data_IF_277301023442
#
_entry.id   IF_277301023442
#
_cell.length_a   1.000
_cell.length_b   1.000
_cell.length_c   1.000
_cell.angle_alpha   90.00
_cell.angle_beta   90.00
_cell.angle_gamma   90.00
#
_symmetry.space_group_name_H-M   'P 1'
#
loop_
_entity.id
_entity.type
_entity.pdbx_description
1 polymer ?
#
# COMPACT_ATOMS: atom_id res chain seq x y z
N UNK A 1 -49.41 50.34 -47.90
CA UNK A 1 -48.58 48.75 -48.60
C UNK A 1 -47.45 48.60 -47.76
N UNK A 2 -47.44 47.76 -46.93
CA UNK A 2 -46.06 46.98 -46.08
C UNK A 2 -44.49 47.20 -47.21
N UNK A 3 -43.79 46.99 -46.04
CA UNK A 3 -42.30 45.97 -46.30
C UNK A 3 -41.14 46.94 -45.46
N UNK A 4 -41.06 46.36 -44.26
CA UNK A 4 -40.42 45.34 -43.71
C UNK A 4 -38.16 45.48 -43.72
N UNK A 5 -37.90 46.29 -42.98
CA UNK A 5 -36.19 46.17 -42.89
C UNK A 5 -35.87 44.94 -42.13
N UNK A 6 -34.82 44.32 -43.16
CA UNK A 6 -34.23 43.26 -42.70
C UNK A 6 -32.86 43.58 -42.15
N UNK A 7 -32.45 42.67 -40.97
CA UNK A 7 -31.08 42.53 -40.25
C UNK A 7 -30.44 41.95 -40.72
N UNK A 8 -29.07 41.70 -40.64
CA UNK A 8 -28.05 40.88 -40.75
C UNK A 8 -27.89 39.45 -39.98
N UNK A 9 -27.69 38.65 -40.62
CA UNK A 9 -27.13 37.20 -40.75
C UNK A 9 -26.28 37.44 -39.20
N UNK A 10 -26.89 36.58 -38.05
CA UNK A 10 -25.91 36.16 -37.18
C UNK A 10 -25.73 34.27 -37.55
N UNK A 11 -24.70 34.25 -37.84
CA UNK A 11 -24.28 32.81 -38.07
C UNK A 11 -23.89 32.44 -36.95
N UNK A 12 -24.66 31.81 -36.03
CA UNK A 12 -23.99 30.97 -34.53
C UNK A 12 -23.43 29.91 -34.97
N UNK A 13 -22.06 29.56 -34.97
CA UNK A 13 -20.99 28.38 -35.15
C UNK A 13 -21.72 27.49 -33.80
N UNK A 14 -22.19 26.44 -34.20
CA UNK A 14 -22.97 25.73 -32.67
C UNK A 14 -21.29 24.56 -33.11
N UNK A 15 -20.61 25.08 -31.43
CA UNK A 15 -19.49 24.19 -31.00
C UNK A 15 -19.82 22.92 -30.38
N UNK A 16 -20.24 21.67 -31.23
CA UNK A 16 -20.85 20.44 -30.58
C UNK A 16 -19.26 19.82 -29.69
N UNK A 17 -19.21 20.40 -29.23
CA UNK A 17 -18.11 19.32 -28.03
C UNK A 17 -18.85 18.32 -27.34
N UNK A 18 -18.95 17.29 -27.93
CA UNK A 18 -19.59 15.82 -27.30
C UNK A 18 -18.52 15.64 -26.74
N UNK A 19 -19.22 15.94 -24.99
CA UNK A 19 -18.65 15.32 -23.49
C UNK A 19 -19.15 14.20 -23.96
N UNK A 20 -17.70 13.51 -24.04
CA UNK A 20 -17.11 11.95 -23.84
C UNK A 20 -18.13 11.37 -22.39
N UNK A 21 -19.23 11.10 -22.19
CA UNK A 21 -19.51 10.86 -21.06
C UNK A 21 -18.72 9.91 -20.51
N UNK A 22 -18.08 9.62 -19.49
CA UNK A 22 -17.23 8.65 -19.28
C UNK A 22 -17.76 7.33 -19.01
N UNK A 23 -18.42 6.30 -19.69
CA UNK A 23 -18.90 5.04 -19.31
C UNK A 23 -18.61 5.03 -18.26
N UNK A 24 -19.75 4.71 -17.11
CA UNK A 24 -20.11 3.96 -15.64
C UNK A 24 -19.61 2.39 -15.75
N UNK A 25 -18.44 1.97 -14.74
CA UNK A 25 -18.79 0.63 -14.93
C UNK A 25 -19.76 0.00 -14.30
N UNK A 26 -19.88 -1.28 -14.38
CA UNK A 26 -20.96 -2.22 -14.05
C UNK A 26 -20.50 -3.93 -14.21
N UNK A 27 -21.20 -4.72 -13.77
CA UNK A 27 -20.71 -5.78 -13.11
C UNK A 27 -20.73 -6.66 -14.28
N UNK A 28 -21.59 -6.19 -15.24
CA UNK A 28 -21.82 -7.07 -17.28
C UNK A 28 -20.31 -6.47 -17.59
N UNK A 29 -19.24 -5.70 -17.62
CA UNK A 29 -18.49 -5.27 -18.06
C UNK A 29 -17.05 -6.31 -17.70
N UNK A 30 -17.41 -7.36 -16.87
CA UNK A 30 -16.42 -8.35 -16.17
C UNK A 30 -17.13 -10.27 -16.69
N UNK A 31 -15.94 -10.37 -16.79
CA UNK A 31 -16.00 -11.83 -16.38
C UNK A 31 -15.41 -12.71 -15.09
N UNK A 32 -16.19 -13.01 -14.11
CA UNK A 32 -15.67 -12.84 -12.54
C UNK A 32 -15.11 -14.54 -12.97
N UNK A 33 -13.85 -14.68 -12.44
CA UNK A 33 -13.24 -16.40 -12.44
C UNK A 33 -13.30 -16.35 -10.85
N UNK A 34 -12.15 -17.53 -10.43
CA UNK A 34 -11.69 -17.88 -9.57
C UNK A 34 -11.70 -16.86 -8.03
N UNK A 35 -12.62 -16.70 -6.70
CA UNK A 35 -12.01 -15.79 -5.90
C UNK A 35 -10.44 -15.98 -5.23
N UNK A 36 -9.79 -14.99 -4.91
CA UNK A 36 -8.12 -14.34 -4.72
C UNK A 36 -7.85 -14.46 -3.14
N UNK A 37 -9.01 -13.92 -2.52
CA UNK A 37 -8.91 -13.70 -0.89
C UNK A 37 -10.15 -13.44 -0.30
N UNK A 38 -10.29 -13.65 0.76
CA UNK A 38 -11.39 -12.68 1.85
C UNK A 38 -10.72 -11.68 2.78
N UNK A 39 -11.32 -10.50 2.56
CA UNK A 39 -11.13 -9.16 3.50
C UNK A 39 -12.24 -9.47 4.31
N UNK A 40 -12.28 -7.98 5.17
CA UNK A 40 -13.10 -7.96 6.09
C UNK A 40 -14.08 -7.63 5.66
N UNK A 41 -14.65 -6.62 4.72
CA UNK A 41 -15.76 -6.83 4.70
C UNK A 41 -16.69 -7.36 3.08
N UNK A 42 -15.66 -8.11 2.68
CA UNK A 42 -16.02 -8.95 1.20
C UNK A 42 -14.90 -9.78 0.82
N UNK A 43 -15.15 -9.91 -0.48
CA UNK A 43 -14.52 -10.86 -1.38
C UNK A 43 -13.41 -9.92 -1.95
N UNK A 44 -12.38 -11.44 -2.68
CA UNK A 44 -11.46 -10.65 -4.23
C UNK A 44 -11.15 -11.73 -4.70
N UNK A 45 -12.04 -10.96 -6.16
CA UNK A 45 -12.25 -11.70 -7.11
C UNK A 45 -10.87 -11.59 -8.58
N UNK A 46 -10.56 -12.69 -9.30
CA UNK A 46 -9.88 -12.65 -10.29
C UNK A 46 -10.94 -12.49 -11.59
N UNK A 47 -10.54 -11.14 -12.58
CA UNK A 47 -11.76 -11.07 -13.13
C UNK A 47 -11.05 -10.45 -14.88
N UNK A 48 -11.60 -10.99 -15.33
CA UNK A 48 -11.22 -9.92 -16.93
C UNK A 48 -12.31 -9.18 -17.48
N UNK A 49 -11.75 -8.05 -17.28
CA UNK A 49 -12.64 -6.65 -18.56
C UNK A 49 -12.98 -7.53 -19.94
N UNK A 50 -14.51 -7.18 -20.04
CA UNK A 50 -14.80 -8.33 -21.59
C UNK A 50 -14.43 -7.24 -23.06
N UNK A 51 -13.77 -6.21 -22.78
CA UNK A 51 -14.01 -5.61 -24.52
C UNK A 51 -12.09 -5.16 -24.75
N UNK A 52 -11.06 -5.21 -23.62
CA UNK A 52 -9.70 -5.41 -23.54
C UNK A 52 -9.12 -6.37 -22.95
N UNK A 53 -9.66 -7.29 -22.92
CA UNK A 53 -9.41 -8.65 -21.98
C UNK A 53 -8.28 -8.86 -20.70
N UNK A 54 -8.22 -7.83 -20.53
CA UNK A 54 -7.67 -6.95 -19.81
C UNK A 54 -8.08 -7.74 -18.11
N UNK A 55 -6.84 -8.38 -17.30
CA UNK A 55 -7.19 -9.12 -16.33
C UNK A 55 -7.00 -8.66 -15.09
N UNK A 56 -7.87 -8.11 -14.25
CA UNK A 56 -8.05 -7.47 -12.90
C UNK A 56 -7.96 -8.28 -11.55
N UNK A 57 -7.88 -7.96 -10.78
CA UNK A 57 -8.57 -8.31 -9.28
C UNK A 57 -10.22 -7.25 -9.06
N UNK A 58 -11.46 -7.25 -8.81
CA UNK A 58 -12.23 -6.93 -8.82
C UNK A 58 -12.63 -7.63 -7.01
N UNK A 59 -12.17 -6.58 -6.08
CA UNK A 59 -12.98 -6.50 -4.32
C UNK A 59 -14.00 -5.63 -4.26
N UNK A 60 -15.00 -6.66 -3.89
CA UNK A 60 -16.22 -6.56 -4.24
C UNK A 60 -16.59 -5.94 -2.43
N UNK A 61 -17.31 -5.11 -1.94
CA UNK A 61 -17.08 -4.92 -0.73
C UNK A 61 -18.99 -4.82 -0.22
N UNK A 62 -19.80 -5.22 1.02
CA UNK A 62 -20.97 -5.05 1.33
C UNK A 62 -20.87 -4.27 1.60
N UNK A 63 -21.84 -3.17 1.80
CA UNK A 63 -22.58 -2.29 1.69
C UNK A 63 -23.09 -1.52 3.13
N UNK A 64 -24.01 -3.00 3.79
CA UNK A 64 -24.59 -3.03 5.07
C UNK A 64 -22.96 -3.30 5.67
N UNK A 65 -21.94 -4.24 5.88
CA UNK A 65 -21.14 -4.52 6.84
C UNK A 65 -20.08 -3.30 6.80
N UNK A 66 -19.95 -1.97 5.82
CA UNK A 66 -19.64 -0.86 5.92
C UNK A 66 -20.31 -0.27 6.67
N UNK A 67 -21.66 -0.10 7.09
CA UNK A 67 -22.25 0.88 7.45
C UNK A 67 -22.64 0.36 9.24
N UNK A 68 -22.86 -0.97 9.24
CA UNK A 68 -22.74 -1.33 10.56
C UNK A 68 -21.25 -1.08 11.01
N UNK A 69 -20.01 -1.15 10.40
CA UNK A 69 -18.78 -0.88 11.06
C UNK A 69 -18.79 0.29 11.09
N UNK A 70 -19.22 1.68 10.31
CA UNK A 70 -19.33 2.70 10.58
C UNK A 70 -17.87 2.93 9.62
N UNK A 71 -17.36 2.61 8.49
CA UNK A 71 -16.06 2.92 8.20
C UNK A 71 -16.11 3.16 6.78
N UNK A 72 -17.41 3.80 6.43
CA UNK A 72 -17.60 4.64 4.93
C UNK A 72 -16.61 5.43 4.22
N UNK A 73 -16.06 6.32 5.28
CA UNK A 73 -15.15 7.51 5.26
C UNK A 73 -13.61 7.04 4.99
N UNK A 74 -13.33 5.46 5.46
CA UNK A 74 -12.36 5.27 5.32
C UNK A 74 -12.00 4.80 4.26
N UNK A 75 -13.51 4.00 3.63
CA UNK A 75 -13.17 3.60 2.25
C UNK A 75 -13.22 4.33 1.09
N UNK A 76 -13.85 5.87 1.16
CA UNK A 76 -14.06 7.40 0.47
C UNK A 76 -12.49 7.48 0.22
N UNK A 77 -11.64 7.42 1.17
CA UNK A 77 -10.57 7.97 1.70
C UNK A 77 -9.42 7.16 0.73
N UNK A 78 -9.38 5.86 0.96
CA UNK A 78 -8.81 4.43 0.61
C UNK A 78 -9.03 4.89 -1.04
N UNK A 79 -9.78 5.12 -2.14
CA UNK A 79 -10.13 5.36 -3.15
C UNK A 79 -9.80 6.67 -3.63
N UNK A 80 -9.96 7.21 -3.08
CA UNK A 80 -9.53 8.53 -3.16
C UNK A 80 -8.13 8.82 -3.08
N UNK A 81 -7.32 8.59 -2.29
CA UNK A 81 -5.99 7.96 -1.89
C UNK A 81 -4.96 7.61 -3.55
N UNK A 82 -5.24 6.26 -3.73
CA UNK A 82 -4.88 5.36 -4.46
C UNK A 82 -5.44 5.25 -5.57
N UNK A 83 -6.87 6.13 -6.31
CA UNK A 83 -7.11 6.80 -7.23
C UNK A 83 -6.09 7.37 -8.13
N UNK A 84 -5.19 8.29 -6.84
CA UNK A 84 -4.15 8.84 -7.49
C UNK A 84 -2.70 8.86 -7.22
N UNK A 85 -2.59 7.22 -6.80
CA UNK A 85 -1.05 6.74 -6.90
C UNK A 85 -1.21 6.27 -8.29
N UNK A 86 0.75 6.63 -8.61
CA UNK A 86 0.99 5.74 -10.13
C UNK A 86 2.60 5.49 -9.10
N UNK A 87 2.54 4.35 -9.28
CA UNK A 87 3.94 3.95 -8.80
C UNK A 87 5.05 2.49 -8.75
N UNK A 88 5.43 1.60 -9.68
CA UNK A 88 5.12 0.83 -10.00
C UNK A 88 5.19 -0.56 -8.70
N UNK A 89 5.97 -0.03 -7.62
CA UNK A 89 5.26 -0.82 -6.15
C UNK A 89 4.18 -0.36 -5.80
N UNK A 90 3.17 0.17 -6.12
CA UNK A 90 1.92 1.03 -5.56
C UNK A 90 0.82 0.09 -6.04
N UNK A 91 -0.07 -0.90 -5.56
CA UNK A 91 -1.13 -1.57 -6.48
C UNK A 91 -2.24 -0.59 -7.10
N UNK A 92 -1.99 -0.53 -8.58
CA UNK A 92 -2.96 0.12 -9.04
C UNK A 92 -4.53 0.14 -8.79
N UNK A 93 -5.49 1.03 -8.57
CA UNK A 93 -6.64 1.06 -8.23
C UNK A 93 -6.98 1.67 -9.56
N UNK A 94 -7.56 0.90 -10.78
CA UNK A 94 -7.86 1.75 -12.13
C UNK A 94 -9.31 2.11 -11.87
N UNK A 95 -10.22 2.30 -11.22
CA UNK A 95 -11.37 2.96 -10.58
C UNK A 95 -12.27 1.74 -9.97
N UNK A 96 -14.09 2.08 -9.51
CA UNK A 96 -14.53 1.19 -8.51
C UNK A 96 -16.31 1.66 -9.65
N UNK A 97 -16.81 0.82 -8.89
CA UNK A 97 -17.99 0.95 -9.20
C UNK A 97 -18.96 0.39 -8.06
N UNK A 98 -20.22 0.28 -7.87
CA UNK A 98 -21.26 0.42 -6.95
C UNK A 98 -22.73 -0.12 -7.49
N UNK A 99 -23.67 -0.79 -7.19
CA UNK A 99 -24.84 -1.52 -7.63
C UNK A 99 -25.33 -1.09 -5.75
N UNK A 100 -26.75 -1.40 -5.75
CA UNK A 100 -27.58 -1.54 -4.74
C UNK A 100 -27.02 -1.51 -3.39
N UNK A 101 -26.19 -2.90 -3.56
CA UNK A 101 -26.00 -3.66 -2.14
C UNK A 101 -24.60 -3.77 -1.55
N UNK A 102 -23.52 -3.20 -2.97
CA UNK A 102 -22.13 -3.46 -3.14
C UNK A 102 -21.17 -2.59 -3.69
N UNK A 103 -20.43 -2.26 -3.11
CA UNK A 103 -19.32 -1.55 -4.09
C UNK A 103 -18.38 -2.67 -4.62
N UNK A 104 -17.40 -2.08 -6.06
CA UNK A 104 -16.68 -2.38 -6.40
C UNK A 104 -15.35 -2.00 -6.69
N UNK A 105 -14.12 -2.44 -6.66
CA UNK A 105 -13.26 -1.73 -6.40
C UNK A 105 -11.93 -2.70 -7.53
N UNK A 106 -11.48 -1.86 -9.06
CA UNK A 106 -10.93 -2.77 -9.92
C UNK A 106 -10.12 -2.39 -10.15
N UNK A 107 -8.95 -3.20 -9.38
CA UNK A 107 -7.38 -3.19 -8.82
C UNK A 107 -6.64 -3.98 -9.90
N UNK A 108 -5.50 -3.23 -9.95
CA UNK A 108 -4.54 -4.33 -10.27
C UNK A 108 -4.12 -5.96 -10.33
N UNK A 109 -4.25 -6.84 -10.63
CA UNK A 109 -3.89 -8.17 -10.68
C UNK A 109 -2.27 -8.77 -9.97
N UNK A 110 -2.15 -8.62 -8.76
CA UNK A 110 -1.24 -9.28 -8.39
C UNK A 110 -0.79 -11.24 -8.54
N UNK A 111 -0.19 -11.59 -9.51
CA UNK A 111 -0.16 -13.01 -9.52
C UNK A 111 0.31 -13.98 -8.78
N UNK A 112 1.01 -13.60 -8.16
CA UNK A 112 2.09 -13.91 -7.21
C UNK A 112 1.15 -14.03 -5.59
N UNK A 113 0.43 -12.97 -4.84
CA UNK A 113 -0.42 -13.02 -4.29
C UNK A 113 0.21 -12.40 -3.14
N UNK A 114 -0.09 -12.62 -1.96
CA UNK A 114 0.37 -11.55 -0.59
C UNK A 114 1.72 -12.28 -0.25
N UNK A 115 2.63 -11.10 -0.29
CA UNK A 115 4.05 -11.53 0.47
C UNK A 115 4.13 -12.41 1.58
N UNK A 116 2.96 -11.93 2.51
CA UNK A 116 2.66 -13.01 3.94
C UNK A 116 3.09 -14.50 3.44
N UNK A 117 1.91 -14.97 3.23
CA UNK A 117 1.96 -16.24 2.68
C UNK A 117 3.63 -17.07 1.59
N UNK A 118 4.12 -15.68 1.03
CA UNK A 118 5.46 -16.17 0.68
C UNK A 118 6.51 -16.51 1.77
N UNK A 119 6.26 -15.49 2.23
CA UNK A 119 7.10 -15.08 3.66
C UNK A 119 7.03 -16.61 4.53
N UNK A 120 5.73 -17.09 4.76
CA UNK A 120 5.92 -18.15 5.47
C UNK A 120 5.66 -19.38 5.18
N UNK A 121 5.83 -19.84 3.12
CA UNK A 121 6.42 -20.52 3.07
C UNK A 121 7.86 -20.86 2.82
N UNK A 122 8.90 -19.66 2.73
CA UNK A 122 10.03 -19.30 2.45
C UNK A 122 10.83 -19.50 4.18
N UNK A 123 9.86 -19.34 5.40
CA UNK A 123 10.40 -18.76 6.36
C UNK A 123 11.02 -17.99 6.79
N UNK A 124 12.19 -17.16 6.04
CA UNK A 124 13.07 -15.95 5.54
C UNK A 124 13.52 -15.84 4.76
N UNK A 125 13.86 -14.89 4.05
CA UNK A 125 14.52 -14.51 3.01
C UNK A 125 15.45 -13.91 2.52
N UNK A 126 16.59 -13.91 1.53
CA UNK A 126 17.95 -14.14 1.55
C UNK A 126 17.88 -12.56 1.51
N UNK A 127 19.35 -12.10 1.83
CA UNK A 127 19.50 -10.55 1.71
C UNK A 127 19.43 -10.08 0.89
N UNK A 128 19.82 -10.62 -0.42
CA UNK A 128 19.41 -10.21 -2.17
C UNK A 128 18.04 -9.90 -1.83
N UNK A 129 17.30 -10.64 -2.10
CA UNK A 129 15.69 -10.46 -2.05
C UNK A 129 15.13 -9.39 -1.07
N UNK A 130 15.36 -9.40 0.27
CA UNK A 130 15.01 -8.22 1.40
C UNK A 130 15.34 -7.21 1.07
N UNK A 131 16.78 -7.07 0.80
CA UNK A 131 17.34 -5.64 0.13
C UNK A 131 16.43 -4.98 -0.95
N UNK A 132 16.14 -5.85 -2.01
CA UNK A 132 15.27 -5.96 -3.10
C UNK A 132 14.26 -5.11 -2.95
N UNK A 133 13.07 -6.02 -2.31
CA UNK A 133 11.90 -5.51 -1.95
C UNK A 133 11.88 -4.02 -0.72
N UNK A 134 12.82 -4.02 0.41
CA UNK A 134 13.09 -2.99 1.37
C UNK A 134 13.76 -1.70 0.07
N UNK A 135 14.32 -1.76 -1.11
CA UNK A 135 14.74 -0.68 -1.57
C UNK A 135 13.16 -0.40 -2.82
N UNK A 136 12.63 -1.28 -2.92
CA UNK A 136 11.49 -0.94 -3.80
C UNK A 136 10.37 -0.29 -2.55
N UNK A 137 10.22 -0.75 -1.60
CA UNK A 137 9.32 -0.01 -0.83
C UNK A 137 9.83 1.03 -0.29
N UNK A 138 11.06 1.47 0.29
CA UNK A 138 11.96 2.93 0.54
C UNK A 138 11.29 3.99 -0.86
N UNK A 139 11.13 3.73 -1.97
CA UNK A 139 11.13 4.34 -2.96
C UNK A 139 9.22 4.37 -3.19
N UNK A 140 8.19 3.70 -3.08
CA UNK A 140 6.91 3.96 -3.11
C UNK A 140 6.88 4.96 -1.89
N UNK A 141 7.59 4.93 -0.58
CA UNK A 141 7.41 5.52 0.53
C UNK A 141 7.33 6.97 0.32
N UNK A 142 8.61 7.26 -0.52
CA UNK A 142 9.05 8.25 -0.95
C UNK A 142 8.21 8.87 -2.03
N UNK A 143 7.69 8.13 -2.77
CA UNK A 143 6.86 8.94 -3.83
C UNK A 143 5.38 9.02 -3.17
N UNK A 144 4.99 8.48 -2.17
CA UNK A 144 3.85 8.39 -1.18
C UNK A 144 3.70 10.06 -0.27
N UNK A 145 4.73 10.19 0.23
CA UNK A 145 5.72 10.75 0.82
C UNK A 145 5.39 12.46 0.04
N UNK A 146 6.35 12.47 -0.74
CA UNK A 146 6.09 13.26 -1.51
C UNK A 146 4.75 14.11 -2.21
N UNK A 147 3.85 13.12 -2.07
CA UNK A 147 2.50 13.67 -2.07
C UNK A 147 1.76 13.47 -1.07
N UNK A 148 2.73 14.08 0.40
CA UNK A 148 1.71 14.12 1.72
C UNK A 148 0.85 12.27 2.10
N UNK A 149 0.88 11.44 1.73
CA UNK A 149 0.69 10.19 1.81
C UNK A 149 1.36 9.29 2.93
N UNK A 150 0.39 9.24 4.30
CA UNK A 150 1.42 8.46 4.62
C UNK A 150 0.73 7.41 4.91
N UNK A 151 1.40 6.26 4.93
CA UNK A 151 0.93 4.47 4.85
C UNK A 151 0.07 4.43 6.57
N UNK A 152 1.00 4.28 7.21
CA UNK A 152 0.78 3.86 8.70
C UNK A 152 0.55 2.04 8.72
N UNK A 153 0.25 1.19 7.72
CA UNK A 153 -0.10 0.04 8.21
C UNK A 153 0.99 -0.65 7.01
N UNK A 154 2.07 -0.72 6.92
CA UNK A 154 3.28 -1.16 6.06
C UNK A 154 3.76 -2.89 6.92
N UNK A 155 3.07 -3.92 6.49
CA UNK A 155 3.41 -5.08 6.95
C UNK A 155 2.85 -6.32 5.66
N UNK A 156 3.53 -7.25 5.90
CA UNK A 156 3.35 -8.12 4.53
C UNK A 156 1.81 -8.57 4.06
N UNK A 157 1.00 -8.18 5.04
CA UNK A 157 -0.39 -8.69 4.54
C UNK A 157 -1.03 -7.70 3.80
N UNK A 158 -0.11 -6.73 4.06
CA UNK A 158 -0.63 -5.48 2.93
C UNK A 158 0.42 -5.18 1.76
N UNK A 159 1.02 -6.19 1.08
CA UNK A 159 2.23 -6.53 0.68
C UNK A 159 1.63 -7.49 -0.39
N UNK A 160 1.68 -6.95 -2.01
CA UNK A 160 1.12 -8.39 -2.64
C UNK A 160 2.71 -8.35 -3.96
N UNK A 161 2.99 -9.52 -3.89
CA UNK A 161 3.72 -10.03 -5.21
C UNK A 161 3.23 -9.76 -6.87
N UNK A 162 3.52 -9.06 -7.99
CA UNK A 162 2.71 -9.23 -9.00
C UNK A 162 3.94 -9.99 -9.82
N UNK A 163 3.36 -10.21 -11.02
CA UNK A 163 3.96 -11.35 -12.01
C UNK A 163 5.25 -11.83 -12.46
N UNK A 164 5.85 -10.66 -12.54
CA UNK A 164 7.48 -10.54 -12.17
C UNK A 164 7.91 -10.61 -11.08
N UNK A 165 7.26 -10.41 -10.04
CA UNK A 165 7.86 -10.73 -8.30
C UNK A 165 8.42 -9.61 -7.93
N UNK A 166 8.13 -8.38 -8.67
CA UNK A 166 7.66 -6.73 -8.10
C UNK A 166 6.56 -7.04 -6.82
N UNK A 167 7.45 -6.17 -5.57
CA UNK A 167 6.26 -5.74 -4.58
C UNK A 167 5.58 -4.74 -5.04
N UNK A 168 4.56 -4.94 -4.47
CA UNK A 168 3.30 -3.97 -4.69
C UNK A 168 3.07 -3.39 -3.40
N UNK A 169 2.34 -2.39 -2.95
CA UNK A 169 1.39 -1.72 -1.81
C UNK A 169 0.49 -1.94 -1.81
N UNK A 170 -0.52 -2.43 -1.05
CA UNK A 170 -2.07 -2.74 -1.62
C UNK A 170 -2.92 -2.45 -0.94
N UNK A 171 -3.01 -1.90 0.39
CA UNK A 171 -3.89 -1.59 1.43
C UNK A 171 -3.93 0.08 1.76
N UNK A 172 -4.46 0.97 1.41
CA UNK A 172 -4.33 2.21 2.00
C UNK A 172 -5.40 2.44 2.82
N UNK A 173 -6.26 1.69 3.37
CA UNK A 173 -7.15 1.65 4.16
C UNK A 173 -7.12 2.84 5.83
N UNK A 174 -5.77 2.56 5.87
CA UNK A 174 -5.12 3.24 7.50
C UNK A 174 -4.52 4.56 6.73
N UNK A 175 -3.92 4.77 5.19
CA UNK A 175 -3.62 5.67 4.96
C UNK A 175 -4.15 7.16 5.36
N UNK A 176 -3.42 8.01 5.45
CA UNK A 176 -3.75 9.93 5.53
C UNK A 176 -3.14 10.51 4.33
N UNK A 177 -3.95 11.50 3.90
CA UNK A 177 -3.39 12.84 3.13
C UNK A 177 -3.13 14.18 4.35
N UNK A 178 -1.71 14.56 4.85
CA UNK A 178 -1.44 15.57 5.58
C UNK A 178 -0.20 15.70 5.47
N UNK A 179 -0.36 17.00 6.56
CA UNK A 179 1.26 18.33 6.64
C UNK A 179 1.50 17.94 7.94
N UNK A 180 0.57 17.89 8.65
CA UNK A 180 0.37 17.41 10.60
C UNK A 180 0.29 16.31 10.71
N UNK A 181 1.14 16.27 12.35
CA UNK A 181 1.25 15.31 13.48
C UNK A 181 -0.04 15.04 13.67
N UNK A 182 0.16 13.45 14.33
CA UNK A 182 -1.31 12.96 14.31
C UNK A 182 -1.12 11.46 15.57
N UNK A 183 -2.53 11.74 16.30
CA UNK A 183 -2.36 11.07 17.63
C UNK A 183 -2.88 9.66 17.32
N UNK A 184 -3.99 9.32 16.23
CA UNK A 184 -4.47 8.19 15.76
C UNK A 184 -3.70 6.74 15.98
N UNK A 185 -4.10 6.23 16.93
CA UNK A 185 -3.62 4.48 17.20
C UNK A 185 -4.12 3.28 15.97
N UNK A 186 -3.58 3.03 15.07
CA UNK A 186 -3.55 1.99 14.34
C UNK A 186 -2.33 1.22 13.38
N UNK A 187 -2.60 0.30 13.27
CA UNK A 187 -1.85 -0.62 12.62
C UNK A 187 -2.07 -2.16 13.28
N UNK A 188 -0.78 -3.11 13.15
CA UNK A 188 -0.53 -4.32 13.35
C UNK A 188 0.03 -3.85 15.20
N UNK A 189 0.03 -4.55 15.67
CA UNK A 189 0.94 -4.55 17.33
C UNK A 189 2.16 -4.40 16.68
N UNK A 190 3.11 -5.05 16.50
CA UNK A 190 3.90 -5.64 16.04
C UNK A 190 4.98 -4.60 15.03
N UNK A 191 4.41 -4.12 14.40
CA UNK A 191 4.56 -2.93 13.23
C UNK A 191 4.76 -1.45 14.03
N UNK A 192 3.80 -1.37 15.02
CA UNK A 192 3.86 -0.10 15.77
C UNK A 192 4.95 0.65 16.12
N UNK A 193 5.13 2.33 15.87
CA UNK A 193 6.17 2.78 16.34
C UNK A 193 6.33 3.09 17.91
N UNK A 194 7.24 3.03 18.45
CA UNK A 194 6.87 3.48 20.18
C UNK A 194 6.13 4.91 20.16
N UNK A 195 6.66 6.00 19.66
CA UNK A 195 5.18 7.38 19.57
C UNK A 195 3.80 6.94 19.15
N UNK A 196 3.75 6.15 18.38
CA UNK A 196 1.85 5.45 18.61
C UNK A 196 1.68 5.01 19.56
N UNK A 197 2.62 3.74 20.08
CA UNK A 197 2.26 3.14 21.59
C UNK A 197 1.93 3.92 22.73
N UNK A 198 3.06 5.30 22.63
CA UNK A 198 2.97 6.03 23.64
C UNK A 198 1.65 7.35 23.33
N UNK A 199 1.14 6.59 22.44
CA UNK A 199 0.16 7.99 22.46
C UNK A 199 0.89 9.33 21.63
N UNK A 200 1.57 10.09 21.23
CA UNK A 200 2.54 10.71 20.84
C UNK A 200 1.91 10.79 19.41
N UNK A 201 2.19 11.96 19.35
CA UNK A 201 2.06 12.96 17.93
C UNK A 201 2.94 12.12 16.66
N UNK A 202 2.68 11.85 15.60
CA UNK A 202 4.07 11.24 14.84
C UNK A 202 3.51 11.25 13.23
N UNK A 203 4.32 11.31 12.36
CA UNK A 203 4.70 12.00 11.22
C UNK A 203 4.91 10.60 10.22
N UNK A 204 5.59 11.00 8.92
CA UNK A 204 5.57 10.12 8.00
C UNK A 204 6.94 9.34 8.36
N UNK A 205 7.85 9.15 9.26
CA UNK A 205 8.86 8.05 10.19
C UNK A 205 8.36 7.45 10.55
N UNK A 206 6.85 7.22 10.61
CA UNK A 206 6.22 5.79 10.99
C UNK A 206 6.42 4.80 10.09
N UNK A 207 6.52 4.96 8.87
CA UNK A 207 6.50 4.33 8.01
C UNK A 207 8.25 3.86 7.84
N UNK A 208 9.11 4.07 8.26
CA UNK A 208 10.17 4.01 8.08
C UNK A 208 10.53 3.13 9.34
N UNK A 209 9.96 3.25 10.55
CA UNK A 209 9.71 2.45 11.27
C UNK A 209 9.15 1.02 11.13
N UNK A 210 7.99 1.00 10.63
CA UNK A 210 7.75 -0.38 9.89
C UNK A 210 8.25 -1.00 8.92
N UNK A 211 8.76 -0.22 8.15
CA UNK A 211 10.03 -0.75 7.09
C UNK A 211 10.83 -1.69 7.65
N UNK A 212 11.53 -0.83 8.98
CA UNK A 212 12.51 -1.34 9.57
C UNK A 212 12.18 -2.75 10.43
N UNK A 213 11.10 -3.04 11.02
CA UNK A 213 10.50 -4.48 11.01
C UNK A 213 10.10 -5.17 10.33
N UNK A 214 9.91 -4.91 8.76
CA UNK A 214 9.54 -5.91 7.63
C UNK A 214 10.62 -5.84 6.95
N UNK A 215 12.28 -5.07 7.26
CA UNK A 215 13.41 -5.82 6.50
C UNK A 215 13.70 -6.81 8.04
N UNK A 216 13.55 -6.41 9.08
CA UNK A 216 13.92 -7.76 10.14
C UNK A 216 13.64 -8.92 10.29
N UNK A 217 11.80 -8.90 9.89
CA UNK A 217 10.84 -9.82 9.83
C UNK A 217 11.65 -11.12 8.39
N UNK A 218 11.64 -10.04 7.45
CA UNK A 218 12.30 -10.74 5.79
C UNK A 218 13.10 -11.64 6.45
N UNK A 219 14.28 -11.17 7.05
CA UNK A 219 15.61 -11.99 7.41
C UNK A 219 15.76 -12.74 8.32
N UNK A 220 14.78 -12.51 9.45
CA UNK A 220 14.76 -13.31 10.48
C UNK A 220 13.42 -14.36 10.50
N UNK A 221 12.04 -14.41 9.72
CA UNK A 221 10.58 -14.60 9.60
C UNK A 221 9.77 -14.34 10.74
N UNK A 222 10.12 -13.81 11.10
CA UNK A 222 9.25 -13.14 12.89
C UNK A 222 9.83 -11.75 12.90
N UNK A 223 9.09 -10.64 13.83
CA UNK A 223 9.01 -9.64 14.12
C UNK A 223 9.76 -9.22 15.16
N UNK A 224 11.01 -8.05 15.38
CA UNK A 224 11.78 -8.73 16.34
C UNK A 224 11.35 -8.03 17.55
N UNK A 225 9.79 -7.68 17.87
CA UNK A 225 9.56 -7.39 18.97
C UNK A 225 8.02 -8.55 19.33
N UNK A 226 8.11 -9.16 18.79
CA UNK A 226 7.11 -10.20 18.87
C UNK A 226 7.21 -10.91 20.13
N UNK A 227 6.20 -10.80 20.78
CA UNK A 227 5.86 -11.96 22.30
C UNK A 227 4.90 -12.67 22.61
N UNK A 228 4.76 -13.17 23.71
CA UNK A 228 3.42 -14.03 23.65
C UNK A 228 2.57 -13.33 24.25
N UNK A 229 2.84 -12.07 24.77
CA UNK A 229 1.43 -11.78 25.72
C UNK A 229 1.94 -10.22 24.94
N UNK A 230 0.50 -9.73 24.62
CA UNK A 230 0.82 -8.17 23.76
C UNK A 230 1.40 -6.54 24.79
N UNK A 231 0.87 -7.04 26.19
CA UNK A 231 1.98 -6.13 27.14
C UNK A 231 3.81 -5.93 26.78
N UNK A 232 3.84 -7.42 26.73
CA UNK A 232 5.48 -7.45 26.17
C UNK A 232 6.02 -7.02 25.35
N UNK A 233 4.93 -7.24 23.67
CA UNK A 233 5.44 -6.95 22.58
C UNK A 233 5.99 -4.40 23.19
N UNK A 234 4.46 -4.58 23.34
CA UNK A 234 4.57 -3.39 23.84
C UNK A 234 6.00 -2.94 24.25
N UNK A 235 5.97 -3.24 25.80
CA UNK A 235 7.46 -3.26 26.84
C UNK A 235 8.57 -3.37 25.54
N UNK A 236 8.62 -4.26 24.52
CA UNK A 236 9.74 -3.98 24.04
C UNK A 236 9.92 -2.87 22.91
N UNK A 237 8.44 -2.71 22.40
CA UNK A 237 8.33 -1.64 21.34
C UNK A 237 8.87 -0.47 21.48
N UNK A 238 8.79 0.13 23.33
CA UNK A 238 9.01 1.32 24.07
C UNK A 238 10.17 1.58 24.12
N UNK A 239 10.75 0.00 24.67
CA UNK A 239 12.58 0.36 25.07
C UNK A 239 13.21 -0.09 23.89
N UNK A 240 12.78 -0.65 22.50
CA UNK A 240 13.39 -0.73 21.53
C UNK A 240 14.32 -1.60 21.76
N UNK A 241 13.86 -3.20 22.33
CA UNK A 241 14.60 -4.52 22.67
C UNK A 241 14.77 -5.05 21.30
N UNK A 242 15.83 -4.57 20.42
CA UNK A 242 15.98 -5.17 20.04
C UNK A 242 17.10 -6.13 19.61
N UNK A 243 17.29 -7.67 19.68
CA UNK A 243 17.29 -8.46 19.02
C UNK A 243 17.87 -9.44 18.23
N UNK A 244 19.36 -9.61 17.49
CA UNK A 244 19.57 -10.17 16.73
C UNK A 244 19.86 -11.80 16.90
N UNK A 245 19.16 -12.72 16.24
CA UNK A 245 19.42 -14.22 16.93
C UNK A 245 20.90 -14.85 16.19
N UNK A 246 21.48 -15.51 16.92
CA UNK A 246 22.57 -16.21 16.20
C UNK A 246 22.19 -17.02 14.68
N UNK A 247 20.88 -16.89 14.29
CA UNK A 247 20.59 -17.52 13.06
C UNK A 247 19.32 -17.08 12.64
N UNK A 248 18.78 -17.24 11.44
CA UNK A 248 19.38 -17.54 9.96
C UNK A 248 21.26 -16.28 10.45
N UNK A 249 22.01 -16.81 9.32
CA UNK A 249 23.22 -15.72 9.72
C UNK A 249 22.86 -14.80 8.71
N UNK A 250 23.11 -13.42 9.58
CA UNK A 250 22.25 -12.22 8.58
C UNK A 250 23.70 -11.04 8.84
N UNK A 251 24.05 -10.55 8.00
CA UNK A 251 25.21 -9.39 7.65
C UNK A 251 25.02 -8.73 8.54
N UNK A 252 26.60 -8.17 9.02
CA UNK A 252 26.71 -6.43 10.24
C UNK A 252 26.14 -5.69 9.40
N UNK A 253 25.90 -5.45 8.10
CA UNK A 253 25.63 -4.19 7.32
C UNK A 253 24.04 -4.21 7.28
N UNK A 254 23.63 -5.76 6.98
CA UNK A 254 21.74 -5.49 6.90
C UNK A 254 21.51 -5.16 8.66
N UNK A 255 22.21 -5.82 9.74
CA UNK A 255 21.80 -5.39 11.25
C UNK A 255 22.01 -3.65 11.58
N UNK A 256 22.88 -3.17 11.50
CA UNK A 256 23.11 -1.51 10.93
C UNK A 256 22.28 -1.02 10.18
N UNK A 257 21.55 -1.49 9.14
CA UNK A 257 20.15 -0.65 8.40
C UNK A 257 19.19 -0.80 9.27
N UNK A 258 19.14 -2.19 9.98
CA UNK A 258 17.72 -2.39 10.44
C UNK A 258 17.93 -1.71 11.83
N UNK A 259 19.25 -1.43 12.56
CA UNK A 259 18.99 -0.14 13.78
C UNK A 259 19.14 0.63 13.18
N UNK A 260 19.56 1.69 12.23
CA UNK A 260 19.22 3.03 12.01
C UNK A 260 17.83 3.53 11.35
N UNK A 261 16.77 2.29 11.24
CA UNK A 261 15.52 2.32 11.29
C UNK A 261 14.81 2.46 12.47
N UNK A 262 14.96 1.15 13.74
CA UNK A 262 14.36 1.27 14.43
C UNK A 262 14.83 1.96 15.55
N UNK A 263 14.41 3.35 15.35
CA UNK A 263 15.30 4.24 16.89
C UNK A 263 14.29 4.60 17.06
N UNK A 264 14.10 4.97 18.75
CA UNK A 264 13.12 5.24 19.38
C UNK A 264 12.61 6.85 18.53
N UNK A 265 13.58 7.50 18.80
CA UNK A 265 13.38 9.18 18.53
C UNK A 265 13.26 8.85 17.41
N UNK A 266 11.99 9.73 16.59
CA UNK A 266 11.67 9.41 15.60
C UNK A 266 12.30 10.13 14.37
N UNK A 267 12.35 11.14 15.02
CA UNK A 267 13.81 11.86 14.13
C UNK A 267 15.34 11.58 13.81
N UNK A 268 15.44 11.02 14.62
CA UNK A 268 16.68 9.87 14.50
C UNK A 268 16.87 8.84 13.58
N UNK A 269 15.30 8.36 13.00
CA UNK A 269 15.68 7.49 11.81
C UNK A 269 16.18 7.92 10.66
N UNK A 270 16.52 6.65 10.09
CA UNK A 270 17.23 6.99 8.40
C UNK A 270 16.37 7.35 7.58
N UNK A 271 16.58 8.68 6.88
CA UNK A 271 15.73 8.77 6.36
C UNK A 271 16.10 7.85 4.88
N UNK A 272 14.53 7.90 4.27
CA UNK A 272 14.07 6.98 3.12
C UNK A 272 15.20 7.13 1.74
N UNK A 273 15.67 8.43 1.70
CA UNK A 273 16.55 8.78 0.26
C UNK A 273 18.13 8.14 0.72
N UNK A 274 18.13 7.72 2.03
CA UNK A 274 19.70 7.99 2.50
C UNK A 274 19.63 6.25 2.70
N UNK A 275 18.36 5.93 2.89
CA UNK A 275 18.46 3.96 3.17
C UNK A 275 18.49 3.30 1.73
N UNK A 276 18.68 3.96 0.89
CA UNK A 276 18.44 3.80 -1.05
C UNK A 276 20.30 3.92 -1.16
N UNK A 277 20.77 4.62 -0.20
CA UNK A 277 22.50 4.89 -0.51
C UNK A 277 23.24 3.90 0.86
N UNK A 278 22.50 3.35 1.37
CA UNK A 278 22.68 2.60 2.55
C UNK A 278 23.98 1.30 1.56
N UNK A 279 25.49 1.00 2.17
CA UNK A 279 25.84 -0.27 1.65
C UNK A 279 25.41 -1.57 1.23
N UNK A 280 24.86 -1.70 2.51
CA UNK A 280 23.97 -3.22 2.59
C UNK A 280 22.98 -2.82 1.26
N UNK A 281 22.02 -2.12 1.07
CA UNK A 281 21.14 -1.68 -0.23
C UNK A 281 21.55 -2.04 -1.44
N UNK A 282 22.82 -1.40 -1.32
CA UNK A 282 23.55 -0.79 -2.77
C UNK A 282 24.56 -2.52 -3.15
N UNK A 283 24.77 -3.35 -2.29
CA UNK A 283 25.63 -4.01 -2.65
C UNK A 283 24.31 -5.45 -2.62
N UNK A 284 22.88 -5.33 -2.35
CA UNK A 284 22.47 -6.40 -2.69
C UNK A 284 21.21 -6.58 -3.32
N UNK A 285 20.78 -4.84 -3.47
CA UNK A 285 19.44 -5.21 -4.19
C UNK A 285 19.14 -4.90 -5.33
N UNK A 286 18.47 -5.42 -6.08
CA UNK A 286 18.35 -5.48 -7.82
C UNK A 286 18.35 -4.44 -7.93
N UNK A 287 18.94 -3.87 -9.37
CA UNK A 287 18.67 -2.49 -9.79
C UNK A 287 17.49 -2.62 -10.82
N UNK A 288 17.20 -3.73 -11.08
CA UNK A 288 15.49 -3.63 -11.65
C UNK A 288 14.65 -3.53 -10.81
N UNK A 289 15.01 -4.24 -9.46
CA UNK A 289 13.64 -3.83 -8.42
C UNK A 289 12.87 -4.94 -8.42
N UNK A 290 13.22 -5.98 -9.03
CA UNK A 290 12.24 -7.10 -9.52
C UNK A 290 13.37 -8.66 -9.05
N UNK A 291 12.54 -9.18 -7.62
CA UNK A 291 13.44 -10.45 -7.44
C UNK A 291 13.22 -11.77 -8.32
N UNK A 292 13.82 -11.94 -8.96
CA UNK A 292 14.10 -13.06 -9.92
C UNK A 292 14.66 -14.42 -9.34
N UNK A 293 14.32 -15.01 -8.57
CA UNK A 293 14.31 -16.02 -7.97
C UNK A 293 15.33 -17.26 -8.81
#
# INVERSE_FOLDING_TARGET
MAIATESPQQEKASSDVSSVEKRRWTLNDFDIGKPLGRGKFGHVYLAREKRSNHIVALKVLFKSQLQQSQVEHQLRREVEIQSHLRHPNILRLYGYFYDQKRVYLILEYAAKGELYKELQKCKYFSERRSATYVASLARALIYCHGKHVIHRDIKPENLLIGAQGELKIADFGWSVHTFNRRRTMCGTLDYLPPEMVESVEHDASVDIWSLGVLCYEFLYGVPPFEAKEHSDTYRRIVQVDLKFPPKPIVSSAAKDLISQMLVKDSSQRLPLHKLLEHPWIVQNAEPSGIYRG
#
